data_IF_709032920117
#
_entry.id   IF_709032920117
#
_cell.length_a   1.000
_cell.length_b   1.000
_cell.length_c   1.000
_cell.angle_alpha   90.00
_cell.angle_beta   90.00
_cell.angle_gamma   90.00
#
_symmetry.space_group_name_H-M   'P 1'
#
loop_
_entity.id
_entity.type
_entity.pdbx_description
1 polymer ?
#
# COMPACT_ATOMS: atom_id res chain seq x y z
N UNK A 1 11.74 4.81 -25.66
CA UNK A 1 12.49 4.23 -24.89
C UNK A 1 11.96 4.40 -23.34
N UNK A 2 12.15 2.77 -23.21
CA UNK A 2 11.40 2.66 -21.35
C UNK A 2 12.70 2.80 -20.40
N UNK A 3 12.90 3.46 -19.28
CA UNK A 3 13.88 3.39 -18.57
C UNK A 3 13.39 1.92 -17.62
N UNK A 4 14.77 1.14 -17.00
CA UNK A 4 14.32 0.15 -16.16
C UNK A 4 14.04 1.28 -14.74
N UNK A 5 13.08 0.50 -13.73
CA UNK A 5 13.07 1.67 -12.29
C UNK A 5 14.56 1.70 -11.72
N UNK A 6 14.57 2.19 -11.27
CA UNK A 6 15.69 3.36 -10.01
C UNK A 6 15.49 1.93 -9.04
N UNK A 7 15.85 0.96 -8.35
CA UNK A 7 16.22 0.60 -7.29
C UNK A 7 16.85 1.39 -6.81
N UNK A 8 16.66 1.93 -5.24
CA UNK A 8 17.55 2.39 -4.48
C UNK A 8 18.34 1.23 -3.59
N UNK A 9 19.46 1.36 -3.12
CA UNK A 9 20.38 0.42 -2.13
C UNK A 9 19.80 0.44 -0.90
N UNK A 10 19.22 -0.31 0.01
CA UNK A 10 18.61 -0.15 1.09
C UNK A 10 17.42 0.29 1.43
N UNK A 11 16.71 0.57 2.47
CA UNK A 11 15.45 0.79 2.58
C UNK A 11 15.11 1.94 1.82
N UNK A 12 13.82 2.11 1.03
CA UNK A 12 13.15 3.38 0.16
C UNK A 12 11.93 3.10 -0.17
N UNK A 13 11.19 4.22 -0.58
CA UNK A 13 9.23 4.61 -0.60
C UNK A 13 9.30 4.61 -2.13
N UNK A 14 8.39 4.22 -2.15
CA UNK A 14 7.39 4.37 -3.95
C UNK A 14 6.18 4.45 -3.84
N UNK A 15 5.72 5.62 -4.38
CA UNK A 15 4.65 5.58 -4.47
C UNK A 15 4.24 5.08 -5.97
N UNK A 16 3.35 4.08 -5.91
CA UNK A 16 2.90 2.96 -7.14
C UNK A 16 1.61 3.30 -7.52
N UNK A 17 1.26 3.75 -9.31
CA UNK A 17 -0.03 4.07 -9.49
C UNK A 17 -0.33 2.97 -10.97
N UNK A 18 -1.76 2.42 -10.90
CA UNK A 18 -1.75 1.75 -12.27
C UNK A 18 -3.23 2.01 -12.26
N UNK A 19 -4.31 2.01 -13.82
CA UNK A 19 -5.32 2.35 -13.99
C UNK A 19 -5.75 1.05 -14.83
N UNK A 20 -7.12 1.03 -14.43
CA UNK A 20 -7.96 -0.07 -15.53
C UNK A 20 -7.59 -0.22 -16.95
N UNK A 21 -7.82 -0.67 -17.91
CA UNK A 21 -7.81 -0.70 -19.50
C UNK A 21 -9.08 -0.22 -19.49
N UNK A 22 -9.27 0.66 -20.75
CA UNK A 22 -10.41 1.88 -21.08
C UNK A 22 -11.23 2.15 -19.94
N UNK A 23 -10.44 2.63 -18.84
CA UNK A 23 -11.18 3.83 -17.48
C UNK A 23 -12.36 3.07 -17.17
N UNK A 24 -12.24 1.61 -17.23
CA UNK A 24 -13.69 0.54 -16.51
C UNK A 24 -13.23 1.16 -14.84
N UNK A 25 -14.89 1.10 -14.57
CA UNK A 25 -15.28 1.11 -13.38
C UNK A 25 -15.41 -0.08 -12.60
N UNK A 26 -14.43 -0.64 -12.31
CA UNK A 26 -14.56 -2.33 -11.85
C UNK A 26 -14.66 -2.03 -10.18
N UNK A 27 -13.88 -0.97 -9.25
CA UNK A 27 -13.68 -0.71 -8.49
C UNK A 27 -15.09 0.03 -7.72
N UNK A 28 -16.37 -0.20 -8.37
CA UNK A 28 -17.71 0.74 -7.67
C UNK A 28 -18.00 0.64 -6.76
N UNK A 29 -18.11 1.98 -6.19
CA UNK A 29 -17.75 2.11 -4.43
C UNK A 29 -18.95 2.68 -4.33
N UNK A 30 -20.25 2.77 -5.05
CA UNK A 30 -21.41 3.16 -4.68
C UNK A 30 -22.61 2.69 -4.06
N UNK A 31 -22.69 2.89 -2.85
CA UNK A 31 -23.69 2.50 -1.97
C UNK A 31 -22.82 1.17 -1.18
N UNK A 32 -22.98 0.06 -1.28
CA UNK A 32 -22.79 -1.22 -0.09
C UNK A 32 -21.25 -1.38 -0.98
N UNK A 33 -20.04 -1.68 -0.15
CA UNK A 33 -18.62 -2.33 -0.63
C UNK A 33 -18.58 -2.86 -1.85
N UNK A 34 -17.88 -2.59 -3.01
CA UNK A 34 -17.72 -3.36 -3.83
C UNK A 34 -16.75 -4.60 -3.38
N UNK A 35 -17.12 -5.99 -3.76
CA UNK A 35 -16.52 -7.08 -3.52
C UNK A 35 -15.22 -7.12 -4.40
N UNK A 36 -15.35 -6.66 -5.65
CA UNK A 36 -13.72 -6.61 -6.08
C UNK A 36 -12.76 -5.42 -5.58
N UNK A 37 -13.59 -4.46 -4.72
CA UNK A 37 -12.42 -3.64 -4.14
C UNK A 37 -11.69 -4.59 -3.01
N UNK A 38 -12.78 -5.22 -2.30
CA UNK A 38 -12.17 -5.63 -0.96
C UNK A 38 -11.58 -6.61 -1.02
N UNK A 39 -11.66 -7.42 -2.76
CA UNK A 39 -10.86 -8.69 -2.98
C UNK A 39 -9.55 -8.23 -3.19
N UNK A 40 -9.44 -7.10 -3.96
CA UNK A 40 -8.11 -6.56 -4.41
C UNK A 40 -7.07 -5.83 -2.39
N UNK A 41 -8.02 -5.77 -2.11
CA UNK A 41 -7.37 -5.33 -0.37
C UNK A 41 -6.52 -6.74 0.42
N UNK A 42 -7.78 -7.42 0.44
CA UNK A 42 -7.31 -8.65 1.02
C UNK A 42 -5.98 -9.29 0.17
N UNK A 43 -5.96 -9.54 -1.25
CA UNK A 43 -4.99 -10.03 -1.77
C UNK A 43 -3.79 -9.15 -1.34
N UNK A 44 -3.68 -7.59 -1.45
CA UNK A 44 -2.93 -6.84 -1.16
C UNK A 44 -2.07 -7.28 -0.11
N UNK A 45 -3.04 -7.13 1.10
CA UNK A 45 -2.41 -7.51 2.69
C UNK A 45 -1.88 -8.95 2.58
N UNK A 46 -2.34 -9.95 1.68
CA UNK A 46 -1.61 -11.35 1.78
C UNK A 46 -0.67 -10.79 1.36
N UNK A 47 -0.13 -10.53 0.33
CA UNK A 47 0.77 -10.38 -0.42
C UNK A 47 1.82 -9.59 0.08
N UNK A 48 1.85 -8.20 1.25
CA UNK A 48 2.26 -7.68 1.71
C UNK A 48 3.10 -8.42 2.79
N UNK A 49 2.19 -9.47 3.79
CA UNK A 49 2.72 -10.40 4.87
C UNK A 49 3.13 -11.20 4.32
N UNK A 50 3.31 -12.31 2.36
CA UNK A 50 4.57 -12.91 2.51
C UNK A 50 5.40 -12.35 1.71
N UNK A 51 5.80 -11.28 1.21
CA UNK A 51 6.75 -10.55 0.24
C UNK A 51 7.63 -9.74 1.27
N UNK A 52 7.47 -8.85 2.07
CA UNK A 52 8.29 -8.12 3.20
C UNK A 52 8.29 -7.24 2.78
N UNK A 53 7.21 -6.37 1.26
CA UNK A 53 7.27 -5.35 1.02
C UNK A 53 5.98 -4.54 1.87
N UNK A 54 6.35 -3.10 2.75
CA UNK A 54 4.94 -2.66 3.16
C UNK A 54 3.73 -2.04 2.93
N UNK A 55 3.14 -1.81 3.05
CA UNK A 55 2.20 -0.87 2.21
C UNK A 55 1.74 -0.05 3.02
N UNK A 56 2.08 1.36 3.39
CA UNK A 56 2.43 2.13 4.20
C UNK A 56 0.89 2.82 3.84
N UNK A 57 0.04 3.17 3.19
CA UNK A 57 -0.72 3.85 2.79
C UNK A 57 -1.32 3.26 1.10
N UNK A 58 -2.84 3.53 1.24
CA UNK A 58 -3.14 3.22 -0.08
C UNK A 58 -4.57 3.95 -0.67
N UNK A 59 -4.87 4.03 -1.60
CA UNK A 59 -6.51 4.20 -2.28
C UNK A 59 -6.77 3.67 -3.24
N UNK A 60 -7.83 3.09 -3.39
CA UNK A 60 -8.20 2.42 -4.32
C UNK A 60 -9.79 3.33 -4.85
N UNK A 61 -9.66 3.57 -6.24
CA UNK A 61 -10.14 4.52 -6.88
C UNK A 61 -10.84 3.85 -7.69
N UNK A 62 -12.32 4.14 -8.32
CA UNK A 62 -13.40 3.34 -9.26
C UNK A 62 -12.35 3.01 -10.45
N UNK A 63 -11.21 3.17 -10.64
CA UNK A 63 -10.70 2.49 -12.33
C UNK A 63 -9.20 2.95 -11.78
N UNK A 64 -8.70 2.82 -10.52
CA UNK A 64 -7.51 2.77 -10.71
C UNK A 64 -6.82 2.67 -9.16
N UNK A 65 -5.45 2.76 -8.90
CA UNK A 65 -5.04 2.48 -7.23
C UNK A 65 -3.84 3.29 -6.94
N UNK A 66 -3.62 3.19 -6.19
CA UNK A 66 -2.77 4.46 -5.49
C UNK A 66 -2.73 3.68 -4.37
N UNK A 67 -0.89 3.55 -4.40
CA UNK A 67 0.03 2.48 -3.42
C UNK A 67 1.16 3.49 -2.81
N UNK A 68 1.39 3.59 -1.06
CA UNK A 68 2.62 4.19 -1.07
C UNK A 68 3.57 2.92 -0.41
N UNK A 69 4.36 2.58 -0.98
CA UNK A 69 5.14 1.06 -0.69
C UNK A 69 6.09 1.55 -0.01
N UNK A 70 6.87 0.61 1.35
CA UNK A 70 7.94 0.59 1.55
C UNK A 70 8.66 -0.57 1.23
N UNK A 71 9.51 -0.82 0.35
CA UNK A 71 10.96 -1.94 0.26
C UNK A 71 12.40 -1.56 1.43
N UNK A 72 11.83 -2.64 2.36
CA UNK A 72 12.74 -2.59 3.15
C UNK A 72 14.96 -2.98 2.92
N UNK A 73 15.46 -2.75 3.51
CA UNK A 73 16.35 -3.41 2.92
C UNK A 73 16.12 -5.18 3.19
N UNK A 74 16.52 -5.58 2.18
CA UNK A 74 16.95 -7.10 1.70
C UNK A 74 17.87 -7.71 2.76
N UNK A 75 17.32 -8.57 3.55
CA UNK A 75 17.39 -9.46 4.16
C UNK A 75 17.49 -11.19 4.24
N UNK A 76 18.72 -11.84 4.22
CA UNK A 76 18.78 -13.34 4.26
C UNK A 76 17.16 -13.70 5.28
N UNK A 77 16.48 -14.53 4.81
CA UNK A 77 15.50 -15.13 5.78
C UNK A 77 15.83 -16.40 5.98
N UNK A 78 15.93 -16.49 6.98
CA UNK A 78 15.89 -18.58 7.98
C UNK A 78 14.57 -19.38 6.99
N UNK A 79 15.08 -20.39 6.59
CA UNK A 79 13.63 -21.34 6.05
C UNK A 79 12.07 -21.22 6.92
N UNK A 80 12.30 -20.83 8.35
CA UNK A 80 11.35 -20.68 9.22
C UNK A 80 10.50 -19.85 9.04
N UNK A 81 11.37 -18.62 8.87
CA UNK A 81 11.04 -17.52 8.46
C UNK A 81 10.26 -17.15 7.29
N UNK A 82 10.75 -17.80 6.19
CA UNK A 82 10.55 -17.88 4.68
C UNK A 82 9.13 -18.67 5.11
N UNK A 83 8.74 -19.84 5.36
CA UNK A 83 7.54 -20.85 5.77
C UNK A 83 6.42 -20.01 6.65
N UNK A 84 7.01 -18.92 7.29
CA UNK A 84 5.72 -17.83 8.10
C UNK A 84 5.05 -17.36 7.34
N UNK A 85 6.33 -16.25 6.57
CA UNK A 85 5.55 -15.50 5.57
C UNK A 85 5.02 -16.32 4.19
N UNK A 86 5.16 -17.59 4.06
CA UNK A 86 4.50 -18.66 2.82
C UNK A 86 3.22 -18.76 3.42
N UNK A 87 2.56 -19.10 4.88
CA UNK A 87 1.76 -19.13 5.67
C UNK A 87 0.70 -18.03 5.50
N UNK A 88 1.46 -16.92 5.97
CA UNK A 88 0.59 -15.86 6.07
C UNK A 88 0.18 -15.62 4.76
N UNK A 89 1.10 -15.26 3.48
CA UNK A 89 0.50 -14.94 2.15
C UNK A 89 -0.54 -15.85 1.35
N UNK A 90 0.05 -17.14 1.22
CA UNK A 90 -0.93 -18.55 0.87
C UNK A 90 -1.52 -19.31 1.95
N UNK A 91 -1.72 -19.42 3.05
CA UNK A 91 -2.64 -20.35 4.06
C UNK A 91 -2.11 -21.33 4.53
N UNK A 92 -2.58 -21.77 5.76
CA UNK A 92 -2.27 -22.83 6.14
C UNK A 92 -2.04 -24.21 5.44
N UNK A 93 -2.58 -24.57 4.52
CA UNK A 93 -2.43 -25.65 3.74
C UNK A 93 -1.49 -25.77 3.01
N UNK A 94 -0.80 -24.35 1.79
CA UNK A 94 0.54 -24.25 1.57
C UNK A 94 1.59 -24.40 2.18
N UNK A 95 1.37 -24.25 3.28
CA UNK A 95 2.70 -24.47 4.29
C UNK A 95 2.55 -25.95 4.69
N UNK A 96 1.77 -26.31 5.08
CA UNK A 96 1.45 -28.00 5.74
C UNK A 96 2.15 -28.94 4.07
N UNK A 97 1.73 -28.23 3.02
CA UNK A 97 2.13 -29.32 1.91
C UNK A 97 4.09 -28.66 1.77
N UNK A 98 4.26 -27.83 2.04
CA UNK A 98 5.71 -27.76 1.61
C UNK A 98 6.46 -27.83 3.03
N UNK A 99 5.77 -28.09 4.22
CA UNK A 99 6.20 -28.93 5.66
C UNK A 99 6.60 -30.49 5.24
N UNK A 100 5.54 -31.29 4.74
CA UNK A 100 5.55 -32.37 3.90
C UNK A 100 6.85 -32.51 3.27
N UNK A 101 6.84 -32.08 1.45
CA UNK A 101 7.85 -32.31 1.16
C UNK A 101 9.30 -32.13 1.79
N UNK A 102 9.32 -30.67 2.51
CA UNK A 102 10.49 -30.52 2.77
C UNK A 102 10.70 -31.64 3.95
N UNK A 103 10.15 -32.20 4.80
CA UNK A 103 10.20 -33.60 5.71
C UNK A 103 10.79 -34.72 4.81
N UNK A 104 10.42 -35.11 3.45
CA UNK A 104 10.43 -36.39 2.64
C UNK A 104 12.28 -35.58 2.52
N UNK A 105 12.74 -34.54 1.55
CA UNK A 105 13.90 -34.30 1.12
C UNK A 105 15.00 -34.15 1.91
N UNK A 106 14.51 -33.67 3.41
CA UNK A 106 15.89 -34.16 4.42
C UNK A 106 15.88 -35.72 4.81
N UNK A 107 15.42 -36.43 4.04
CA UNK A 107 15.72 -37.85 4.07
C UNK A 107 16.79 -38.51 2.86
N UNK A 108 16.84 -37.75 1.82
CA UNK A 108 17.50 -37.83 0.21
C UNK A 108 18.88 -37.45 0.50
N UNK A 109 19.58 -37.87 0.17
CA UNK A 109 20.92 -37.77 -0.14
C UNK A 109 21.64 -36.40 -0.62
N UNK A 110 20.90 -35.90 -1.24
CA UNK A 110 20.91 -34.69 -2.02
C UNK A 110 19.97 -33.32 -1.55
N UNK A 111 19.37 -33.80 -0.33
CA UNK A 111 17.92 -32.95 0.06
C UNK A 111 18.06 -31.89 0.66
N UNK A 112 19.43 -31.18 0.71
CA UNK A 112 20.09 -29.67 0.97
C UNK A 112 19.81 -28.87 -0.46
N UNK A 113 20.12 -29.87 -1.42
CA UNK A 113 20.34 -28.79 -2.63
C UNK A 113 18.48 -28.75 -3.27
N UNK A 114 18.25 -29.71 -2.85
CA UNK A 114 16.44 -29.83 -3.13
C UNK A 114 15.96 -28.94 -2.61
N UNK A 115 16.15 -28.52 -1.68
CA UNK A 115 15.30 -28.00 -0.33
C UNK A 115 15.99 -26.79 -1.15
N UNK A 116 16.84 -26.30 -1.41
CA UNK A 116 17.45 -24.96 -1.70
C UNK A 116 16.64 -24.63 -2.93
N UNK A 117 16.49 -25.23 -4.34
CA UNK A 117 15.67 -25.20 -5.33
C UNK A 117 13.98 -25.28 -5.17
N UNK A 118 13.66 -25.77 -4.43
CA UNK A 118 11.93 -25.78 -3.70
C UNK A 118 11.80 -24.54 -3.44
N UNK A 119 12.40 -24.18 -2.50
CA UNK A 119 12.92 -22.05 -1.57
C UNK A 119 12.82 -21.52 -2.74
N UNK A 120 13.86 -21.59 -3.80
CA UNK A 120 14.17 -20.23 -4.34
C UNK A 120 13.23 -19.60 -5.18
N UNK A 121 11.81 -20.17 -5.35
CA UNK A 121 11.04 -19.24 -6.20
C UNK A 121 10.25 -18.16 -5.00
N UNK A 122 10.30 -19.00 -4.14
CA UNK A 122 9.73 -17.59 -2.85
C UNK A 122 11.05 -16.88 -2.64
N UNK A 123 12.09 -17.12 -1.80
CA UNK A 123 13.02 -16.22 -2.00
C UNK A 123 13.50 -15.27 -2.93
N UNK A 124 13.01 -15.76 -4.37
CA UNK A 124 13.22 -14.41 -5.37
C UNK A 124 12.23 -13.36 -5.32
N UNK A 125 11.09 -13.29 -4.44
CA UNK A 125 9.70 -12.64 -4.40
C UNK A 125 10.12 -11.94 -3.08
N UNK A 126 10.93 -11.97 -2.18
CA UNK A 126 10.91 -11.11 -1.11
C UNK A 126 11.53 -9.73 -1.64
N UNK A 127 11.20 -8.71 -0.92
CA UNK A 127 11.93 -7.69 -0.96
C UNK A 127 12.01 -6.84 -2.49
N UNK A 128 11.10 -7.06 -3.14
CA UNK A 128 11.10 -6.57 -4.82
C UNK A 128 9.70 -6.03 -4.84
N UNK A 129 9.61 -4.88 -5.00
CA UNK A 129 8.46 -3.79 -5.30
C UNK A 129 7.94 -4.56 -7.05
N UNK A 130 8.80 -4.81 -7.95
CA UNK A 130 8.34 -5.31 -8.89
C UNK A 130 7.52 -6.30 -9.38
N UNK A 131 7.95 -7.46 -8.12
CA UNK A 131 7.42 -8.55 -8.07
C UNK A 131 6.01 -8.49 -7.83
N UNK A 132 6.25 -7.90 -6.06
CA UNK A 132 4.86 -7.34 -5.92
C UNK A 132 3.63 -6.71 -6.57
N UNK A 133 3.82 -6.00 -7.13
CA UNK A 133 3.00 -5.13 -8.01
C UNK A 133 2.09 -6.10 -8.86
N UNK A 134 3.27 -6.72 -9.88
CA UNK A 134 2.87 -7.94 -10.80
C UNK A 134 2.37 -8.76 -10.45
N UNK A 135 2.79 -9.56 -9.29
CA UNK A 135 1.95 -10.56 -8.79
C UNK A 135 0.52 -9.91 -8.12
N UNK A 136 0.28 -8.76 -7.77
CA UNK A 136 -1.07 -8.24 -7.15
C UNK A 136 -1.69 -7.93 -8.79
N UNK A 137 -1.65 -7.39 -9.56
CA UNK A 137 -2.37 -7.12 -10.84
C UNK A 137 -2.62 -7.97 -11.32
N UNK A 138 -1.83 -9.28 -11.52
CA UNK A 138 -1.63 -10.38 -12.36
C UNK A 138 -2.82 -11.41 -11.68
N UNK A 139 -2.95 -11.60 -10.53
CA UNK A 139 -3.81 -12.67 -9.97
C UNK A 139 -5.07 -11.66 -9.52
N UNK A 140 -4.83 -10.34 -9.23
CA UNK A 140 -6.30 -9.84 -9.31
C UNK A 140 -7.20 -10.07 -10.50
N UNK A 141 -6.18 -9.60 -11.86
CA UNK A 141 -6.96 -9.63 -13.48
C UNK A 141 -7.53 -11.33 -13.21
N UNK A 142 -6.54 -12.04 -12.77
CA UNK A 142 -7.32 -13.30 -13.50
C UNK A 142 -8.38 -13.92 -12.81
N UNK A 143 -8.50 -13.42 -11.19
CA UNK A 143 -9.47 -13.45 -10.51
C UNK A 143 -10.57 -13.11 -11.10
N UNK A 144 -10.58 -11.48 -11.61
CA UNK A 144 -11.47 -10.80 -11.95
C UNK A 144 -12.05 -11.12 -13.38
N UNK A 145 -11.32 -11.39 -14.51
CA UNK A 145 -11.90 -12.14 -15.34
C UNK A 145 -12.23 -13.12 -15.39
N UNK A 146 -11.82 -14.16 -14.34
CA UNK A 146 -13.16 -15.15 -14.34
C UNK A 146 -14.18 -15.18 -13.74
N UNK A 147 -14.58 -14.42 -12.81
CA UNK A 147 -15.76 -14.06 -12.17
C UNK A 147 -16.73 -13.19 -13.13
N UNK A 148 -15.97 -12.74 -14.09
CA UNK A 148 -16.89 -11.47 -14.94
C UNK A 148 -17.12 -12.37 -15.93
N UNK A 149 -16.44 -13.67 -16.47
CA UNK A 149 -16.54 -14.20 -18.05
C UNK A 149 -15.47 -13.41 -18.69
N UNK A 150 -14.66 -12.53 -18.31
CA UNK A 150 -14.26 -11.68 -19.17
C UNK A 150 -12.61 -12.67 -19.49
N UNK A 151 -11.94 -12.09 -20.93
CA UNK A 151 -10.63 -12.35 -21.27
C UNK A 151 -9.89 -11.16 -21.91
N UNK A 152 -8.72 -11.56 -21.86
CA UNK A 152 -7.84 -10.39 -22.27
C UNK A 152 -7.09 -9.83 -21.19
N UNK A 153 -6.56 -8.35 -21.52
CA UNK A 153 -6.05 -7.62 -20.13
C UNK A 153 -6.92 -6.91 -19.13
N UNK A 154 -6.53 -6.55 -18.31
CA UNK A 154 -7.28 -5.84 -17.46
C UNK A 154 -7.19 -4.13 -17.08
N UNK A 155 -5.69 -4.53 -17.01
CA UNK A 155 -4.41 -3.07 -16.72
C UNK A 155 -4.21 -2.80 -17.50
N UNK A 156 -4.49 -1.00 -18.31
CA UNK A 156 -4.16 -0.27 -19.38
C UNK A 156 -2.46 -0.21 -19.77
N UNK A 157 -1.71 -0.50 -18.70
CA UNK A 157 0.01 -0.11 -18.45
C UNK A 157 0.48 -1.14 -17.53
N UNK A 158 2.13 -0.98 -17.86
CA UNK A 158 2.53 -1.92 -16.79
C UNK A 158 2.23 -0.21 -15.32
N UNK A 159 2.53 -0.77 -14.41
CA UNK A 159 2.26 0.39 -13.54
C UNK A 159 3.48 0.85 -13.21
N UNK A 160 3.16 2.71 -12.93
CA UNK A 160 3.95 3.81 -13.04
C UNK A 160 4.58 3.83 -11.36
N UNK A 161 5.33 4.00 -11.62
CA UNK A 161 6.57 4.05 -9.51
C UNK A 161 7.43 5.14 -9.48
N UNK A 162 7.15 6.15 -8.73
CA UNK A 162 7.77 6.86 -8.02
C UNK A 162 9.07 6.77 -7.14
N UNK A 163 10.01 7.15 -7.02
CA UNK A 163 10.51 6.65 -5.19
C UNK A 163 10.63 8.08 -4.93
N UNK A 164 10.25 7.77 -3.40
CA UNK A 164 9.99 9.04 -2.43
C UNK A 164 11.07 8.75 -1.57
N UNK A 165 11.78 10.53 -1.50
CA UNK A 165 12.22 10.64 -0.32
C UNK A 165 11.83 10.08 1.58
N UNK A 166 12.18 10.08 2.13
CA UNK A 166 11.49 10.06 3.43
C UNK A 166 11.79 11.40 4.20
N UNK A 167 10.76 11.54 5.04
CA UNK A 167 10.71 12.38 5.94
C UNK A 167 9.21 13.21 5.41
N UNK A 168 8.83 14.49 5.74
CA UNK A 168 8.05 14.81 4.84
C UNK A 168 7.53 14.85 3.44
N UNK A 169 8.58 14.33 2.56
CA UNK A 169 7.94 14.31 1.51
C UNK A 169 7.47 12.89 1.35
N UNK A 170 7.91 11.60 2.13
CA UNK A 170 6.41 10.71 2.73
C UNK A 170 5.25 11.03 3.17
N UNK A 171 5.39 11.56 3.77
CA UNK A 171 3.84 12.34 4.46
C UNK A 171 3.07 13.18 3.47
N UNK A 172 3.96 13.81 3.19
CA UNK A 172 3.14 14.56 1.90
C UNK A 172 2.03 13.69 0.83
N UNK A 173 3.35 12.60 0.27
CA UNK A 173 2.44 11.82 -0.79
C UNK A 173 1.97 10.87 0.21
N UNK A 174 1.68 10.44 1.05
CA UNK A 174 0.52 9.51 1.98
C UNK A 174 -0.64 10.51 2.32
N UNK A 175 -0.59 11.94 2.60
CA UNK A 175 -1.69 12.73 2.29
C UNK A 175 -2.42 12.65 0.99
N UNK A 176 -1.54 13.14 -0.22
CA UNK A 176 -2.34 13.38 -1.07
C UNK A 176 -2.49 11.89 -1.94
N UNK A 177 -2.37 10.59 -1.49
CA UNK A 177 -2.77 9.66 -1.74
C UNK A 177 -4.78 9.39 -1.03
N UNK A 178 -4.57 9.54 0.26
CA UNK A 178 -5.79 9.43 1.07
C UNK A 178 -6.42 10.52 1.04
N UNK A 179 -6.16 11.95 0.18
CA UNK A 179 -7.05 12.64 -0.11
C UNK A 179 -7.80 12.64 -1.55
N UNK A 180 -7.15 11.62 -2.61
CA UNK A 180 -7.67 11.21 -3.51
C UNK A 180 -9.07 11.75 -3.80
N UNK A 181 -9.60 10.53 -2.92
CA UNK A 181 -11.62 10.32 -2.79
C UNK A 181 -12.06 11.72 -2.38
N UNK A 182 -11.32 12.67 -1.41
CA UNK A 182 -12.28 13.64 -1.39
C UNK A 182 -12.08 14.82 -2.46
N UNK A 183 -10.89 14.59 -3.07
CA UNK A 183 -10.96 15.68 -3.96
C UNK A 183 -11.65 15.34 -5.38
N UNK A 184 -11.94 13.95 -5.62
CA UNK A 184 -12.99 13.43 -6.53
C UNK A 184 -14.49 12.90 -6.02
N UNK A 185 -14.21 13.87 -4.52
CA UNK A 185 -16.05 14.39 -4.44
C UNK A 185 -16.78 12.99 -4.04
N UNK A 186 -15.56 12.04 -3.70
CA UNK A 186 -16.28 10.80 -3.12
C UNK A 186 -17.11 10.63 -1.67
N UNK A 187 -16.23 11.48 -1.04
CA UNK A 187 -16.49 11.59 0.47
C UNK A 187 -16.10 13.06 0.56
N UNK A 188 -16.62 13.53 1.65
CA UNK A 188 -16.10 14.72 2.57
C UNK A 188 -15.14 14.59 3.69
N UNK A 189 -14.69 13.44 3.98
CA UNK A 189 -13.74 13.27 5.23
C UNK A 189 -13.23 11.64 4.20
N UNK A 190 -11.88 11.61 4.43
CA UNK A 190 -10.77 10.67 4.25
C UNK A 190 -11.58 9.26 5.15
N UNK A 191 -11.58 9.56 6.25
CA UNK A 191 -11.94 8.68 7.53
C UNK A 191 -13.31 7.51 6.78
N UNK A 192 -14.09 8.57 6.00
CA UNK A 192 -15.62 8.36 5.47
C UNK A 192 -15.10 7.03 4.22
N UNK A 193 -13.94 7.07 3.71
CA UNK A 193 -13.43 6.16 2.53
C UNK A 193 -12.65 4.75 2.58
N UNK A 194 -13.79 3.88 2.64
CA UNK A 194 -13.79 2.52 3.26
C UNK A 194 -12.79 2.15 2.57
N UNK A 195 -11.91 2.44 1.37
CA UNK A 195 -11.07 1.86 0.59
C UNK A 195 -9.99 2.58 0.71
N UNK A 196 -9.10 3.20 1.78
CA UNK A 196 -8.50 3.65 2.11
C UNK A 196 -7.43 3.47 3.08
N UNK A 197 -6.18 3.49 3.08
CA UNK A 197 -5.09 3.75 4.25
C UNK A 197 -5.41 3.99 5.30
N UNK A 198 -5.81 5.48 5.85
CA UNK A 198 -6.37 5.72 6.70
C UNK A 198 -7.59 5.08 7.43
N UNK A 199 -8.75 5.40 6.69
CA UNK A 199 -10.18 4.70 6.96
C UNK A 199 -9.70 2.90 7.48
N UNK A 200 -9.26 2.66 7.01
CA UNK A 200 -8.19 0.92 7.36
C UNK A 200 -7.60 0.92 8.64
N UNK A 201 -6.84 1.72 9.10
CA UNK A 201 -6.21 2.15 10.01
C UNK A 201 -7.23 2.21 11.31
N UNK A 202 -8.22 3.30 10.88
CA UNK A 202 -9.15 3.47 12.14
C UNK A 202 -9.82 2.20 12.46
N UNK A 203 -10.30 1.69 11.79
CA UNK A 203 -10.94 -0.24 12.12
C UNK A 203 -9.98 -0.95 12.90
N UNK A 204 -10.80 -1.65 13.75
CA UNK A 204 -10.58 -2.15 14.81
C UNK A 204 -9.64 -3.36 13.94
N UNK A 205 -8.46 -3.67 15.13
CA UNK A 205 -7.73 -4.74 14.63
C UNK A 205 -6.77 -4.83 12.87
N UNK A 206 -6.62 -3.36 12.44
CA UNK A 206 -6.00 -3.40 11.71
C UNK A 206 -4.03 -2.48 11.76
N UNK A 207 -3.93 -3.97 12.15
CA UNK A 207 -2.33 -3.62 12.72
C UNK A 207 -1.16 -3.23 11.72
N UNK A 208 -1.09 -3.58 10.22
CA UNK A 208 -0.35 -3.26 9.16
C UNK A 208 -0.97 -1.74 8.51
N UNK A 209 -1.83 -1.43 9.08
CA UNK A 209 -2.33 0.27 8.45
C UNK A 209 -1.89 1.16 9.38
N UNK A 210 -1.53 0.43 10.87
CA UNK A 210 -1.29 1.64 11.62
C UNK A 210 0.41 1.54 11.94
N UNK A 211 0.76 0.36 11.39
CA UNK A 211 2.34 0.54 11.67
C UNK A 211 2.97 1.39 10.19
N UNK A 212 1.69 1.61 8.96
CA UNK A 212 2.27 2.22 7.66
C UNK A 212 2.13 3.53 8.42
N UNK A 213 0.94 4.32 8.63
CA UNK A 213 0.89 5.49 9.19
C UNK A 213 2.37 5.96 10.36
N UNK A 214 2.57 4.95 10.80
CA UNK A 214 3.63 5.21 12.00
C UNK A 214 5.09 5.76 10.96
N UNK A 215 4.80 4.93 10.35
CA UNK A 215 6.37 4.77 9.53
C UNK A 215 6.24 6.45 8.61
N UNK A 216 5.43 6.60 8.09
CA UNK A 216 4.71 7.70 7.53
C UNK A 216 5.05 8.98 8.10
N UNK A 217 4.69 9.01 9.77
CA UNK A 217 5.27 9.93 10.86
C UNK A 217 6.20 10.07 10.80
N UNK A 218 7.31 8.63 10.84
CA UNK A 218 8.41 8.41 11.31
C UNK A 218 8.44 8.50 12.94
N UNK A 219 7.41 7.73 13.13
CA UNK A 219 7.54 7.68 14.77
C UNK A 219 7.85 6.34 15.08
N UNK A 220 8.56 6.25 16.50
CA UNK A 220 8.97 4.37 16.91
C UNK A 220 7.56 4.10 17.40
N UNK A 221 7.41 2.58 17.44
CA UNK A 221 6.32 1.84 18.68
C UNK A 221 5.94 2.30 19.64
N UNK A 222 7.05 3.51 20.02
CA UNK A 222 6.58 3.53 21.92
C UNK A 222 5.36 4.55 21.88
N UNK A 223 4.95 5.26 20.73
CA UNK A 223 4.02 6.23 20.54
C UNK A 223 2.10 5.28 20.64
N UNK A 224 2.14 6.17 21.43
CA UNK A 224 0.35 5.47 21.41
C UNK A 224 -0.37 5.61 19.71
N UNK A 225 -1.36 4.55 19.29
CA UNK A 225 -1.68 4.94 18.12
C UNK A 225 -2.64 6.12 18.21
N UNK A 226 -3.45 6.52 19.46
CA UNK A 226 -3.92 7.70 19.77
C UNK A 226 -3.67 8.74 19.46
N UNK A 227 -2.57 8.87 19.84
CA UNK A 227 -1.50 10.25 19.89
C UNK A 227 -1.13 10.06 17.93
N UNK A 228 -0.74 9.35 17.52
CA UNK A 228 -0.38 9.25 15.91
C UNK A 228 -1.61 9.14 15.07
N UNK A 229 -2.83 8.63 15.28
CA UNK A 229 -3.83 9.18 14.61
C UNK A 229 -4.29 10.64 14.65
N UNK A 230 -4.40 11.15 16.43
CA UNK A 230 -4.50 12.29 16.17
C UNK A 230 -3.61 13.33 14.76
N UNK A 231 -2.77 12.95 15.25
CA UNK A 231 -1.33 13.82 14.42
C UNK A 231 -1.57 13.36 13.10
N UNK A 232 -1.81 12.13 12.68
CA UNK A 232 -2.11 12.54 10.78
C UNK A 232 -3.63 12.67 10.74
N UNK A 233 -4.61 13.02 11.17
CA UNK A 233 -5.37 13.58 11.03
C UNK A 233 -5.34 15.00 11.26
N UNK A 234 -4.90 15.83 11.59
CA UNK A 234 -4.41 17.27 11.76
C UNK A 234 -3.57 17.42 10.50
N UNK A 235 -2.27 16.64 9.94
CA UNK A 235 -1.67 16.44 9.04
C UNK A 235 -2.61 16.93 7.85
N UNK A 236 -3.46 15.41 7.33
CA UNK A 236 -4.25 15.26 6.13
C UNK A 236 -4.90 16.49 6.41
N UNK A 237 -5.84 17.29 7.24
CA UNK A 237 -6.51 18.56 7.04
C UNK A 237 -5.97 19.63 6.61
N UNK A 238 -4.87 20.00 7.41
CA UNK A 238 -3.54 21.15 6.98
C UNK A 238 -3.15 21.04 5.72
N UNK A 239 -2.92 19.48 4.80
CA UNK A 239 -2.48 19.75 3.43
C UNK A 239 -3.45 19.25 2.97
N UNK A 240 -4.58 18.69 3.01
CA UNK A 240 -5.78 19.44 2.49
C UNK A 240 -5.89 20.41 1.88
N UNK A 241 -6.00 21.75 2.61
CA UNK A 241 -6.43 22.97 2.81
C UNK A 241 -4.94 23.21 1.67
N UNK A 242 -3.90 23.53 1.47
CA UNK A 242 -2.94 23.96 0.54
C UNK A 242 -3.41 23.81 -0.83
N UNK A 243 -3.72 24.60 -1.60
CA UNK A 243 -3.26 24.06 -3.38
C UNK A 243 -2.21 23.72 -3.26
N UNK A 244 -2.76 22.45 -4.39
CA UNK A 244 -1.99 21.38 -4.71
C UNK A 244 -1.58 21.79 -6.54
N UNK A 245 -1.16 21.22 -7.21
CA UNK A 245 -1.40 21.04 -8.52
C UNK A 245 -2.56 20.60 -9.45
N UNK A 246 -3.08 20.42 -8.66
CA UNK A 246 -4.65 20.11 -8.85
C UNK A 246 -5.91 21.18 -9.05
N UNK A 247 -5.24 22.52 -8.37
CA UNK A 247 -5.61 23.74 -8.42
C UNK A 247 -7.20 23.38 -7.48
N UNK A 248 -7.45 22.30 -6.88
CA UNK A 248 -8.64 22.60 -5.75
C UNK A 248 -7.97 21.88 -4.02
N UNK A 249 -8.40 22.77 -3.35
CA UNK A 249 -7.88 22.16 -2.54
C UNK A 249 -8.92 20.76 -1.72
N UNK A 250 -8.67 20.05 -1.02
CA UNK A 250 -9.17 19.06 -0.74
C UNK A 250 -10.93 19.75 0.73
N UNK A 251 -10.24 20.48 1.08
CA UNK A 251 -10.72 21.22 2.08
C UNK A 251 -10.68 22.71 2.40
N UNK A 252 -11.48 23.19 2.31
CA UNK A 252 -11.41 24.70 3.16
C UNK A 252 -10.81 25.14 3.94
N UNK A 253 -10.19 26.05 4.06
CA UNK A 253 -9.44 26.58 5.48
C UNK A 253 -10.16 26.45 6.85
N UNK A 254 -11.44 26.53 6.68
CA UNK A 254 -12.25 27.00 7.68
C UNK A 254 -12.45 25.42 8.52
N UNK A 255 -13.00 24.53 7.72
CA UNK A 255 -12.43 23.16 8.01
C UNK A 255 -11.29 22.21 8.36
N UNK A 256 -10.25 22.77 7.58
CA UNK A 256 -8.84 22.91 8.20
C UNK A 256 -8.72 22.98 9.74
N UNK A 257 -9.10 24.21 10.32
CA UNK A 257 -8.93 24.89 11.65
C UNK A 257 -9.97 24.51 12.23
N UNK A 258 -11.37 24.10 12.06
CA UNK A 258 -11.91 23.66 13.02
C UNK A 258 -11.17 21.80 13.43
N UNK A 259 -10.86 21.40 12.57
CA UNK A 259 -10.04 19.85 13.00
C UNK A 259 -9.11 20.17 13.89
N UNK A 260 -8.23 21.13 13.35
CA UNK A 260 -7.16 21.50 14.52
C UNK A 260 -7.24 21.33 15.70
N UNK A 261 -8.11 23.05 15.80
CA UNK A 261 -9.06 23.10 17.37
C UNK A 261 -9.54 22.22 17.87
N UNK A 262 -10.36 21.35 17.36
CA UNK A 262 -10.68 19.92 18.04
C UNK A 262 -9.87 19.05 18.74
N UNK A 263 -8.56 18.92 17.84
CA UNK A 263 -7.86 18.26 18.43
C UNK A 263 -6.81 18.68 19.30
N UNK A 264 -7.30 19.75 20.06
CA UNK A 264 -6.29 20.54 20.61
C UNK A 264 -4.83 20.89 20.98
N UNK A 265 -4.37 21.37 19.68
CA UNK A 265 -3.02 21.73 18.86
C UNK A 265 -2.64 23.06 18.86
N UNK A 266 -1.89 23.54 19.39
CA UNK A 266 -1.40 24.52 18.90
C UNK A 266 -0.54 24.63 17.38
N UNK A 267 -1.08 24.32 16.61
CA UNK A 267 -0.23 24.15 15.02
C UNK A 267 -0.76 25.30 14.49
N UNK A 268 -0.29 26.28 14.27
CA UNK A 268 -0.50 27.30 13.56
C UNK A 268 -0.25 26.47 12.07
N UNK A 269 -1.31 26.97 11.15
CA UNK A 269 -0.85 26.71 9.97
C UNK A 269 0.58 27.31 9.43
N UNK A 270 1.36 26.50 8.88
CA UNK A 270 2.51 26.79 8.39
C UNK A 270 2.41 28.02 7.27
N UNK A 271 2.98 29.25 7.23
CA UNK A 271 2.83 29.77 6.47
C UNK A 271 3.65 29.48 4.90
N UNK A 272 4.11 28.53 5.07
CA UNK A 272 5.10 27.64 3.73
C UNK A 272 5.03 26.31 3.77
N UNK A 273 4.20 25.84 3.68
CA UNK A 273 4.90 24.29 2.91
C UNK A 273 5.15 25.02 1.90
N UNK A 274 6.77 24.66 1.88
CA UNK A 274 7.03 25.33 0.47
C UNK A 274 6.50 23.54 -0.86
N UNK A 275 5.75 24.10 -1.98
CA UNK A 275 5.41 23.13 -2.70
C UNK A 275 6.36 22.46 -3.06
N UNK A 276 6.16 20.89 -3.22
CA UNK A 276 6.72 19.86 -3.51
C UNK A 276 7.16 20.60 -5.16
N UNK A 277 8.23 20.92 -5.25
CA UNK A 277 8.66 21.27 -7.08
C UNK A 277 8.73 20.00 -7.44
N UNK A 278 8.23 19.46 -8.18
CA UNK A 278 8.06 18.89 -9.98
C UNK A 278 8.09 17.28 -9.45
N UNK A 279 7.14 16.81 -8.86
CA UNK A 279 7.03 15.28 -9.09
C UNK A 279 5.98 15.01 -10.08
N UNK A 280 5.82 15.27 -11.26
CA UNK A 280 5.07 14.55 -11.96
C UNK A 280 5.19 15.36 -13.52
N UNK A 281 6.09 14.24 -14.03
CA UNK A 281 6.66 13.94 -15.61
C UNK A 281 6.45 12.80 -15.87
#
# INVERSE_FOLDING_TARGET
MRFPRVKAEGQSFYHCVSRVVDRQFIFQTAGHGSSEAERFVLLMRRLEAFSGVRVLTYTLMSNHFHLLCEVPQAQELSEAELLERIQAGFGPARRQALDQQLAHLRQEPDGAHQIQRLLQPYRRRMFDLSIFIKELKGRFAQGYNRRHGRYGVLWADRFKSVLIEGGEALAAVAAYIELNPVRAGLCADPKDYRYCGYAEALAKGSSLAREGIKIVLGHSDAISWKEVSQQYRKYLFVHGSLHTNTNQPAFDLATAQTVVDQQNGQLSLPDRLGAPHSLLH
#
